data_IF_118914211339
#
_entry.id   IF_118914211339
#
_cell.length_a   1.000
_cell.length_b   1.000
_cell.length_c   1.000
_cell.angle_alpha   90.00
_cell.angle_beta   90.00
_cell.angle_gamma   90.00
#
_symmetry.space_group_name_H-M   'P 1'
#
loop_
_entity.id
_entity.type
_entity.pdbx_description
1 polymer ?
#
# COMPACT_ATOMS: atom_id res chain seq x y z
N UNK A 1 12.37 29.40 -5.32
CA UNK A 1 12.56 28.20 -6.26
C UNK A 1 12.40 28.65 -7.25
N UNK A 2 13.63 27.95 -8.34
CA UNK A 2 13.24 28.47 -9.76
C UNK A 2 12.15 27.78 -10.05
N UNK A 3 11.44 26.72 -10.25
CA UNK A 3 10.52 26.45 -10.81
C UNK A 3 9.35 27.16 -10.41
N UNK A 4 8.94 28.28 -9.81
CA UNK A 4 7.70 28.65 -9.24
C UNK A 4 7.68 30.10 -10.33
N UNK A 5 9.08 30.23 -11.07
CA UNK A 5 8.84 31.59 -12.00
C UNK A 5 9.67 30.74 -13.53
N UNK A 6 9.88 30.05 -13.57
CA UNK A 6 10.15 29.22 -15.04
C UNK A 6 9.67 27.71 -15.37
N UNK A 7 9.51 27.22 -16.26
CA UNK A 7 9.43 26.13 -16.80
C UNK A 7 10.60 25.18 -15.96
N UNK A 8 10.11 23.93 -15.70
CA UNK A 8 11.20 22.93 -14.92
C UNK A 8 11.30 21.81 -15.73
N UNK A 9 12.09 20.90 -15.59
CA UNK A 9 11.83 19.71 -16.23
C UNK A 9 12.79 18.82 -15.11
N UNK A 10 11.73 17.46 -14.78
CA UNK A 10 12.04 16.41 -13.80
C UNK A 10 13.19 15.73 -14.37
N UNK A 11 14.27 15.77 -13.68
CA UNK A 11 15.67 15.32 -13.90
C UNK A 11 16.31 13.96 -13.24
N UNK A 12 15.68 14.06 -11.92
CA UNK A 12 15.11 12.61 -10.99
C UNK A 12 13.75 12.66 -10.58
N UNK A 13 13.37 11.38 -10.78
CA UNK A 13 11.82 10.90 -10.41
C UNK A 13 11.82 11.02 -8.69
N UNK A 14 10.37 10.89 -8.60
CA UNK A 14 10.26 10.98 -7.14
C UNK A 14 10.78 9.87 -6.59
N UNK A 15 12.06 9.77 -5.48
CA UNK A 15 12.71 9.08 -5.05
C UNK A 15 12.72 9.20 -3.47
N UNK A 16 13.06 7.91 -2.56
CA UNK A 16 13.13 8.26 -0.91
C UNK A 16 14.31 8.50 -0.88
N UNK A 17 14.73 9.47 0.03
CA UNK A 17 15.33 10.22 1.00
C UNK A 17 16.49 9.09 1.65
N UNK A 18 17.85 9.53 1.05
CA UNK A 18 18.86 8.72 1.96
C UNK A 18 18.78 9.09 3.36
N UNK A 19 19.47 8.95 4.16
CA UNK A 19 19.41 9.16 5.27
C UNK A 19 20.58 10.38 5.72
N UNK A 20 21.82 10.57 4.84
CA UNK A 20 21.67 11.95 4.61
C UNK A 20 20.97 12.79 4.59
N UNK A 21 20.36 12.51 3.16
CA UNK A 21 19.37 13.83 2.83
C UNK A 21 18.56 14.17 3.69
N UNK A 22 17.87 13.41 4.45
CA UNK A 22 16.98 14.08 5.40
C UNK A 22 17.46 14.67 6.56
N UNK A 23 18.92 14.35 6.67
CA UNK A 23 19.58 15.74 7.78
C UNK A 23 19.59 16.75 6.75
N UNK A 24 20.05 17.13 5.46
CA UNK A 24 20.96 17.86 4.87
C UNK A 24 19.60 18.84 4.19
N UNK A 25 18.94 18.22 3.29
CA UNK A 25 17.98 18.70 2.52
C UNK A 25 16.27 18.69 3.62
N UNK A 26 15.93 20.24 3.71
CA UNK A 26 14.67 20.56 4.66
C UNK A 26 13.41 19.73 3.77
N UNK A 27 13.58 19.41 2.41
CA UNK A 27 12.33 18.95 1.24
C UNK A 27 12.14 17.52 1.84
N UNK A 28 12.80 16.52 2.22
CA UNK A 28 12.69 15.42 2.40
C UNK A 28 12.24 15.51 4.01
N UNK A 29 12.00 16.08 4.93
CA UNK A 29 11.17 16.03 6.28
C UNK A 29 9.85 16.26 6.05
N UNK A 30 8.87 16.30 5.38
CA UNK A 30 7.62 16.64 5.13
C UNK A 30 6.77 15.15 4.94
N UNK A 31 7.55 14.42 4.00
CA UNK A 31 6.85 13.57 2.71
C UNK A 31 8.18 12.19 3.29
N UNK A 32 9.90 12.90 2.95
CA UNK A 32 10.70 11.94 3.24
C UNK A 32 10.78 11.80 2.05
N UNK A 33 10.82 12.03 0.66
CA UNK A 33 10.62 12.04 -0.70
C UNK A 33 11.17 12.95 -1.32
N UNK A 34 12.13 13.51 -2.77
CA UNK A 34 12.52 14.46 -3.22
C UNK A 34 12.10 14.10 -4.36
N UNK A 35 11.72 14.93 -5.53
CA UNK A 35 11.97 14.73 -6.70
C UNK A 35 13.30 15.97 -7.15
N UNK A 36 14.20 15.80 -7.88
CA UNK A 36 15.07 16.59 -8.92
C UNK A 36 14.54 17.36 -10.17
N UNK A 37 15.08 18.39 -10.00
CA UNK A 37 13.95 19.41 -11.13
C UNK A 37 15.66 20.17 -11.26
N UNK A 38 15.64 20.27 -13.13
CA UNK A 38 16.33 21.30 -13.76
C UNK A 38 15.79 22.59 -14.35
N UNK A 39 15.89 23.58 -13.56
CA UNK A 39 15.44 24.93 -14.19
C UNK A 39 16.36 24.95 -15.13
N UNK A 40 15.93 25.34 -17.33
CA UNK A 40 16.38 24.77 -18.32
C UNK A 40 17.10 26.60 -18.49
N UNK A 41 16.16 27.75 -18.08
CA UNK A 41 16.42 29.00 -18.32
C UNK A 41 17.41 29.62 -16.88
N UNK A 42 17.21 29.31 -16.23
CA UNK A 42 18.65 29.65 -14.70
C UNK A 42 20.18 28.76 -14.58
N UNK A 43 19.62 27.56 -15.63
CA UNK A 43 20.55 26.42 -15.40
C UNK A 43 20.71 25.99 -13.94
N UNK A 44 19.77 25.65 -13.21
CA UNK A 44 20.12 25.46 -11.92
C UNK A 44 19.33 23.93 -11.62
N UNK A 45 19.67 23.13 -10.74
CA UNK A 45 19.50 22.20 -10.29
C UNK A 45 18.57 22.29 -8.34
N UNK A 46 17.56 22.08 -8.53
CA UNK A 46 16.92 22.19 -7.34
C UNK A 46 15.82 20.98 -6.79
N UNK A 47 15.79 20.39 -5.57
CA UNK A 47 15.14 19.52 -4.88
C UNK A 47 13.76 20.19 -4.41
N UNK A 48 12.84 18.78 -4.70
CA UNK A 48 11.71 19.82 -4.28
C UNK A 48 10.57 18.37 -3.33
N UNK A 49 10.73 18.59 -2.28
CA UNK A 49 9.11 17.46 -1.95
C UNK A 49 7.87 17.14 -2.70
N UNK A 50 8.20 15.75 -3.06
CA UNK A 50 7.66 15.00 -3.76
C UNK A 50 6.42 13.97 -3.09
N UNK A 51 5.13 13.75 -3.65
CA UNK A 51 4.44 13.00 -2.87
C UNK A 51 3.87 11.69 -4.07
N UNK A 52 4.68 10.81 -4.14
CA UNK A 52 4.92 9.55 -5.06
C UNK A 52 3.26 8.66 -4.62
N UNK A 53 2.38 9.27 -5.66
CA UNK A 53 1.39 8.16 -6.00
C UNK A 53 1.54 6.64 -6.32
N UNK A 54 3.31 6.42 -6.33
CA UNK A 54 3.02 5.13 -7.02
C UNK A 54 3.60 4.24 -5.85
N UNK A 55 4.42 5.29 -5.16
CA UNK A 55 4.39 4.18 -3.59
C UNK A 55 3.11 4.41 -2.98
N UNK A 56 2.45 5.66 -2.87
CA UNK A 56 0.96 4.83 -1.97
C UNK A 56 0.66 3.89 -2.35
N UNK A 57 0.41 3.65 -3.85
CA UNK A 57 -0.14 2.69 -4.53
C UNK A 57 0.35 1.09 -3.70
N UNK A 58 1.65 0.98 -3.98
CA UNK A 58 2.35 -0.15 -3.35
C UNK A 58 2.20 -0.51 -1.55
N UNK A 59 1.67 0.44 -1.16
CA UNK A 59 1.38 0.20 0.06
C UNK A 59 0.14 0.19 0.25
N UNK A 60 -0.66 0.47 -0.49
CA UNK A 60 -2.28 0.34 -0.69
C UNK A 60 -2.06 -1.37 -0.95
N UNK A 61 -1.82 -1.24 -2.11
CA UNK A 61 -2.14 -2.73 -2.90
C UNK A 61 -1.68 -3.99 -1.72
N UNK A 62 -0.71 -3.76 -1.12
CA UNK A 62 -0.03 -4.35 0.27
C UNK A 62 -1.08 -4.83 1.41
N UNK A 63 -1.50 -3.79 1.69
CA UNK A 63 -2.58 -3.52 2.86
C UNK A 63 -4.02 -4.64 2.62
N UNK A 64 -4.29 -4.29 1.01
CA UNK A 64 -5.54 -4.40 0.38
C UNK A 64 -4.93 -6.72 0.02
N UNK A 65 -4.11 -6.48 -0.47
CA UNK A 65 -3.59 -8.07 -0.29
C UNK A 65 -3.51 -9.22 1.05
N UNK A 66 -2.90 -7.90 2.25
CA UNK A 66 -3.23 -8.89 3.65
C UNK A 66 -4.64 -9.12 3.66
N UNK A 67 -5.22 -8.26 3.88
CA UNK A 67 -6.78 -8.13 4.22
C UNK A 67 -7.52 -9.30 3.56
N UNK A 68 -7.08 -9.09 1.94
CA UNK A 68 -7.75 -10.18 1.41
C UNK A 68 -7.73 -11.64 1.48
N UNK A 69 -6.28 -11.45 2.02
CA UNK A 69 -5.76 -13.33 2.72
C UNK A 69 -6.53 -13.56 3.63
N UNK A 70 -6.13 -12.55 4.88
CA UNK A 70 -7.04 -12.83 6.38
C UNK A 70 -8.37 -13.37 6.14
N UNK A 71 -9.58 -12.41 5.09
CA UNK A 71 -10.65 -12.42 4.77
C UNK A 71 -11.04 -13.90 4.37
N UNK A 72 -10.40 -14.58 3.57
CA UNK A 72 -10.42 -15.48 2.68
C UNK A 72 -10.29 -16.62 3.69
N UNK A 73 -9.46 -16.58 4.74
CA UNK A 73 -8.83 -17.17 5.60
C UNK A 73 -9.88 -17.50 6.35
N UNK A 74 -10.69 -16.30 6.91
CA UNK A 74 -11.98 -16.53 8.17
C UNK A 74 -13.13 -17.30 7.52
N UNK A 75 -13.25 -16.93 5.95
CA UNK A 75 -14.56 -17.58 5.16
C UNK A 75 -14.44 -18.92 5.04
N UNK A 76 -12.85 -19.35 5.13
CA UNK A 76 -12.67 -20.69 5.04
C UNK A 76 -13.40 -21.38 6.68
N UNK A 77 -12.62 -20.73 7.32
CA UNK A 77 -12.49 -21.40 8.86
C UNK A 77 -13.85 -21.48 9.12
N UNK A 78 -14.92 -20.31 8.66
CA UNK A 78 -16.78 -20.53 8.75
C UNK A 78 -17.18 -21.26 8.52
N UNK A 79 -16.92 -21.76 6.94
CA UNK A 79 -17.45 -22.45 6.00
C UNK A 79 -16.97 -23.97 6.86
N UNK A 80 -15.67 -24.04 6.86
CA UNK A 80 -15.57 -25.76 7.38
C UNK A 80 -16.22 -25.75 9.06
N UNK A 81 -15.98 -24.91 10.03
CA UNK A 81 -16.81 -25.19 11.05
C UNK A 81 -18.65 -25.00 10.69
N UNK A 82 -19.04 -24.58 10.06
CA UNK A 82 -20.55 -24.58 9.25
C UNK A 82 -20.78 -25.91 8.60
N UNK A 83 -19.68 -26.64 7.81
CA UNK A 83 -20.09 -27.49 7.21
C UNK A 83 -19.61 -29.11 8.27
N UNK A 84 -19.03 -28.81 9.46
CA UNK A 84 -19.32 -29.89 10.42
C UNK A 84 -20.41 -29.63 11.41
N UNK A 85 -20.58 -28.63 11.24
CA UNK A 85 -22.54 -28.72 12.24
C UNK A 85 -22.98 -28.99 11.54
N UNK A 86 -23.43 -28.96 10.57
CA UNK A 86 -23.92 -29.63 9.27
C UNK A 86 -24.36 -30.99 9.33
N UNK A 87 -22.90 -31.89 9.02
CA UNK A 87 -22.33 -32.77 9.10
C UNK A 87 -23.31 -34.00 10.56
N UNK A 88 -23.24 -32.89 11.53
CA UNK A 88 -23.31 -33.20 12.95
C UNK A 88 -25.22 -33.59 12.99
N UNK A 89 -25.52 -32.28 12.34
CA UNK A 89 -27.38 -32.06 12.59
C UNK A 89 -28.03 -33.39 11.74
N UNK A 90 -27.34 -33.38 10.03
CA UNK A 90 -27.53 -34.81 9.74
C UNK A 90 -27.52 -36.21 10.37
N UNK A 91 -26.52 -36.37 11.19
CA UNK A 91 -26.32 -37.35 11.38
C UNK A 91 -27.07 -37.89 12.82
N UNK A 92 -27.42 -36.70 13.31
CA UNK A 92 -28.63 -36.62 14.12
C UNK A 92 -30.48 -36.99 13.69
N UNK A 93 -30.42 -36.15 12.39
CA UNK A 93 -31.82 -36.70 11.77
C UNK A 93 -31.38 -38.47 11.62
N UNK A 94 -30.05 -38.91 10.94
CA UNK A 94 -30.25 -40.53 10.27
C UNK A 94 -30.63 -41.18 11.65
N UNK A 95 -30.47 -41.21 12.85
CA UNK A 95 -29.97 -41.72 13.56
C UNK A 95 -31.66 -41.87 14.11
N UNK A 96 -32.65 -40.78 13.80
CA UNK A 96 -34.09 -40.59 14.29
C UNK A 96 -34.77 -41.76 13.44
N UNK A 97 -34.19 -41.64 12.08
CA UNK A 97 -34.50 -42.28 11.11
C UNK A 97 -34.89 -43.75 11.44
N UNK A 98 -33.60 -44.20 11.82
CA UNK A 98 -33.08 -45.66 12.22
C UNK A 98 -33.87 -46.21 13.29
N UNK A 99 -34.24 -45.51 14.29
CA UNK A 99 -34.91 -45.98 15.73
C UNK A 99 -36.46 -45.97 15.47
N UNK A 100 -36.85 -45.68 14.41
CA UNK A 100 -38.82 -46.19 14.25
C UNK A 100 -38.69 -47.23 13.54
#
# INVERSE_FOLDING_TARGET
>A
PCWQVEDFVVAQECARCSSFEVKTLPECAPTGFIEKISCPTSKREEAKSCRSAVMEAHIFWRFVGTMMCVAAIFAVLVVCRQRVLDRKALEKVRKQIESI
#
